data_IF_662104671681
#
_entry.id   IF_662104671681
#
_cell.length_a   1.000
_cell.length_b   1.000
_cell.length_c   1.000
_cell.angle_alpha   90.00
_cell.angle_beta   90.00
_cell.angle_gamma   90.00
#
_symmetry.space_group_name_H-M   'P 1'
#
loop_
_entity.id
_entity.type
_entity.pdbx_description
1 polymer ?
#
# COMPACT_ATOMS: atom_id res chain seq x y z
N UNK A 1 -60.41 -8.18 16.35
CA UNK A 1 -59.90 -8.02 14.63
C UNK A 1 -59.18 -6.66 14.77
N UNK A 2 -57.87 -6.58 14.70
CA UNK A 2 -57.33 -5.19 14.17
C UNK A 2 -55.85 -5.26 14.24
N UNK A 3 -55.24 -6.04 12.97
CA UNK A 3 -54.08 -6.28 12.24
C UNK A 3 -53.17 -5.32 12.34
N UNK A 4 -52.23 -5.16 12.43
CA UNK A 4 -50.87 -3.97 12.47
C UNK A 4 -50.64 -4.31 11.00
N UNK A 5 -51.05 -3.50 10.41
CA UNK A 5 -49.86 -3.19 9.13
C UNK A 5 -48.32 -2.81 9.33
N UNK A 6 -47.43 -3.79 9.14
CA UNK A 6 -46.20 -3.17 9.47
C UNK A 6 -45.74 -3.06 8.31
N UNK A 7 -45.80 -1.74 8.06
CA UNK A 7 -45.15 -1.60 6.53
C UNK A 7 -43.78 -1.39 6.60
N UNK A 8 -43.11 -2.58 6.43
CA UNK A 8 -41.23 -2.59 6.23
C UNK A 8 -40.78 -1.64 5.01
N UNK A 9 -41.03 -0.34 5.33
CA UNK A 9 -40.14 0.57 3.74
C UNK A 9 -38.88 -0.34 3.72
N UNK A 10 -38.90 -0.99 2.98
CA UNK A 10 -37.64 -1.60 1.81
C UNK A 10 -36.85 -0.35 1.09
N UNK A 11 -36.10 0.45 1.57
CA UNK A 11 -36.09 1.39 1.19
C UNK A 11 -34.00 1.05 0.74
N UNK A 12 -33.85 0.00 -0.48
CA UNK A 12 -32.99 -0.21 -1.16
C UNK A 12 -33.63 0.68 -2.54
N UNK A 13 -33.27 2.12 -2.30
CA UNK A 13 -33.25 2.41 -3.62
C UNK A 13 -31.87 2.16 -4.49
N UNK A 14 -31.94 1.41 -5.26
CA UNK A 14 -30.69 0.45 -6.32
C UNK A 14 -29.87 1.64 -5.94
N UNK A 15 -28.46 2.07 -5.39
CA UNK A 15 -27.87 3.06 -5.41
C UNK A 15 -27.33 2.31 -6.74
N UNK A 16 -27.47 3.51 -7.61
CA UNK A 16 -26.58 3.24 -8.97
C UNK A 16 -25.42 3.64 -8.58
N UNK A 17 -24.36 2.77 -8.30
CA UNK A 17 -23.33 2.93 -8.26
C UNK A 17 -22.75 4.16 -9.65
N UNK A 18 -21.84 4.72 -9.96
CA UNK A 18 -20.93 5.44 -10.76
C UNK A 18 -19.86 4.44 -11.32
N UNK A 19 -19.84 4.37 -12.96
CA UNK A 19 -18.96 3.80 -13.75
C UNK A 19 -17.35 3.93 -13.02
N UNK A 20 -17.04 4.84 -12.23
CA UNK A 20 -15.44 4.72 -11.23
C UNK A 20 -15.95 4.02 -9.81
N UNK A 21 -17.36 4.61 -9.60
CA UNK A 21 -17.28 3.98 -8.26
C UNK A 21 -17.15 2.04 -8.03
N UNK A 22 -17.65 2.17 -9.44
CA UNK A 22 -17.95 0.27 -9.66
C UNK A 22 -16.40 -0.15 -9.78
N UNK A 23 -15.97 0.71 -10.54
CA UNK A 23 -14.39 -0.10 -10.77
C UNK A 23 -13.25 0.01 -9.49
N UNK A 24 -13.61 0.91 -8.26
CA UNK A 24 -13.09 1.22 -7.25
C UNK A 24 -13.63 0.22 -6.56
N UNK A 25 -14.91 -0.46 -6.39
CA UNK A 25 -15.08 -1.24 -5.65
C UNK A 25 -14.53 -2.96 -6.07
N UNK A 26 -14.70 -3.01 -7.04
CA UNK A 26 -13.27 -4.89 -8.00
C UNK A 26 -12.07 -4.04 -7.58
N UNK A 27 -11.53 -2.96 -7.64
CA UNK A 27 -9.92 -2.69 -7.04
C UNK A 27 -10.02 -3.24 -5.35
N UNK A 28 -10.98 -2.77 -4.53
CA UNK A 28 -10.83 -2.42 -3.32
C UNK A 28 -11.28 -3.77 -2.55
N UNK A 29 -12.18 -4.88 -3.25
CA UNK A 29 -12.19 -6.39 -3.31
C UNK A 29 -10.69 -7.17 -3.55
N UNK A 30 -10.16 -6.94 -4.43
CA UNK A 30 -9.06 -6.97 -4.08
C UNK A 30 -7.55 -6.95 -3.19
N UNK A 31 -8.02 -5.75 -2.94
CA UNK A 31 -7.24 -5.16 -2.05
C UNK A 31 -7.57 -4.59 -0.58
N UNK A 32 -8.39 -5.51 0.05
CA UNK A 32 -9.30 -5.21 1.06
C UNK A 32 -8.60 -4.26 2.62
N UNK A 33 -6.93 -4.80 2.60
CA UNK A 33 -6.31 -4.50 3.37
C UNK A 33 -5.53 -3.14 3.50
N UNK A 34 -5.74 -2.60 2.45
CA UNK A 34 -4.89 -1.38 1.59
C UNK A 34 -5.60 -0.18 1.33
N UNK A 35 -5.24 0.78 1.86
CA UNK A 35 -6.14 2.19 1.27
C UNK A 35 -5.32 2.36 -0.24
N UNK A 36 -6.82 2.85 -0.67
CA UNK A 36 -6.22 2.91 -2.29
C UNK A 36 -6.58 4.13 -2.83
N UNK A 37 -5.61 4.94 -2.88
CA UNK A 37 -5.06 6.42 -3.58
C UNK A 37 -5.73 6.22 -5.25
N UNK A 38 -6.55 6.66 -5.97
CA UNK A 38 -7.10 5.77 -7.28
C UNK A 38 -6.60 7.53 -7.94
N UNK A 39 -6.20 6.94 -9.20
CA UNK A 39 -5.51 8.37 -10.09
C UNK A 39 -6.90 8.91 -10.98
N UNK A 40 -7.36 10.47 -10.52
CA UNK A 40 -8.42 10.62 -11.30
C UNK A 40 -7.98 11.94 -12.38
N UNK A 41 -7.39 12.05 -13.26
CA UNK A 41 -6.85 13.18 -13.30
C UNK A 41 -5.71 13.79 -13.03
N UNK A 42 -6.00 15.07 -12.61
CA UNK A 42 -4.86 15.71 -12.16
C UNK A 42 -4.81 15.34 -10.61
N UNK A 43 -5.58 14.55 -10.41
CA UNK A 43 -5.66 14.24 -8.45
C UNK A 43 -5.63 12.72 -8.23
N UNK A 44 -5.60 12.40 -7.07
CA UNK A 44 -5.79 11.05 -6.52
C UNK A 44 -6.79 11.32 -5.92
N UNK A 45 -8.00 10.17 -5.66
CA UNK A 45 -9.11 10.07 -4.58
C UNK A 45 -9.04 8.99 -3.67
N UNK A 46 -9.23 9.15 -3.02
CA UNK A 46 -9.82 8.00 -1.83
C UNK A 46 -11.54 8.06 -1.75
N UNK A 47 -11.80 6.76 -1.38
CA UNK A 47 -13.25 6.37 -1.23
C UNK A 47 -13.85 5.87 -0.20
N UNK A 48 -15.15 6.00 0.50
CA UNK A 48 -15.72 5.55 1.72
C UNK A 48 -14.24 5.33 3.02
N UNK A 49 -14.14 4.53 3.89
CA UNK A 49 -13.42 4.30 4.78
C UNK A 49 -11.96 4.58 4.75
N UNK A 50 -11.66 4.33 3.15
CA UNK A 50 -10.51 4.77 2.82
C UNK A 50 -10.28 6.60 2.65
N UNK A 51 -11.21 7.48 2.78
CA UNK A 51 -10.99 8.39 2.53
C UNK A 51 -11.27 9.13 3.91
N UNK A 52 -12.13 8.34 5.11
CA UNK A 52 -12.11 8.98 6.13
C UNK A 52 -10.89 9.16 7.08
N UNK A 53 -9.86 7.49 6.69
CA UNK A 53 -8.84 7.03 7.52
C UNK A 53 -7.85 8.53 6.38
N UNK A 54 -8.10 8.16 5.41
CA UNK A 54 -6.71 9.46 4.56
C UNK A 54 -7.11 10.91 5.48
N UNK A 55 -8.54 11.23 5.50
CA UNK A 55 -8.63 12.71 6.26
C UNK A 55 -8.23 12.85 7.59
N UNK A 56 -8.26 11.95 7.89
CA UNK A 56 -8.00 12.08 9.41
C UNK A 56 -6.57 12.11 9.66
N UNK A 57 -5.64 11.29 9.09
CA UNK A 57 -4.15 11.39 9.02
C UNK A 57 -3.28 12.17 8.27
N UNK A 58 -4.31 12.87 7.15
CA UNK A 58 -3.64 13.91 6.17
C UNK A 58 -4.00 15.39 6.50
N UNK A 59 -5.07 15.32 7.47
CA UNK A 59 -5.62 16.63 8.02
C UNK A 59 -6.27 17.30 6.63
N UNK A 60 -7.04 16.43 5.85
CA UNK A 60 -7.55 16.67 4.60
C UNK A 60 -8.92 16.65 4.89
N UNK A 61 -10.16 17.66 4.08
CA UNK A 61 -11.27 17.36 4.00
C UNK A 61 -11.78 16.77 3.37
N UNK A 62 -13.18 16.26 4.14
CA UNK A 62 -13.71 14.64 3.69
C UNK A 62 -15.33 14.78 3.23
N UNK A 63 -15.74 14.38 2.33
CA UNK A 63 -16.96 14.83 2.29
C UNK A 63 -18.01 13.31 1.25
N UNK A 64 -19.08 13.75 1.35
CA UNK A 64 -20.08 12.47 0.60
C UNK A 64 -20.28 13.06 -0.74
N UNK A 65 -19.82 12.13 -1.71
CA UNK A 65 -19.52 12.70 -2.85
C UNK A 65 -20.36 11.21 -3.54
N UNK A 66 -21.94 11.12 -3.77
CA UNK A 66 -22.39 10.13 -4.35
C UNK A 66 -22.75 9.29 -3.87
N UNK A 67 -22.27 8.13 -3.79
CA UNK A 67 -22.55 6.48 -2.73
C UNK A 67 -21.60 7.16 -1.55
N UNK A 68 -20.12 7.82 -1.79
CA UNK A 68 -18.60 7.11 -0.81
C UNK A 68 -18.43 8.54 -0.11
N UNK A 69 -17.64 8.87 1.22
CA UNK A 69 -17.29 9.31 1.78
C UNK A 69 -15.55 9.78 0.46
N UNK A 70 -15.19 10.96 0.42
CA UNK A 70 -14.10 11.25 -0.78
C UNK A 70 -12.91 12.33 0.12
N UNK A 71 -11.97 11.80 -0.47
CA UNK A 71 -11.16 13.07 -0.09
C UNK A 71 -10.18 13.07 -1.23
N UNK A 72 -9.51 13.97 -1.03
CA UNK A 72 -8.55 14.06 -2.55
C UNK A 72 -7.22 14.74 -2.45
N UNK A 73 -6.37 14.66 -3.29
CA UNK A 73 -4.66 15.43 -2.66
C UNK A 73 -4.29 15.59 -4.98
N UNK A 74 -3.44 16.17 -4.94
CA UNK A 74 -3.15 16.67 -6.19
C UNK A 74 -1.78 15.62 -6.65
N UNK A 75 -1.62 15.41 -7.65
CA UNK A 75 -0.97 14.35 -8.26
C UNK A 75 0.81 14.34 -7.84
N UNK A 76 0.99 15.56 -7.83
CA UNK A 76 2.39 15.76 -7.55
C UNK A 76 2.66 16.24 -5.72
N UNK A 77 1.62 16.00 -5.21
CA UNK A 77 2.01 15.93 -3.72
C UNK A 77 1.64 14.08 -3.24
N UNK A 78 1.75 13.09 -4.14
CA UNK A 78 0.96 12.25 -3.94
C UNK A 78 2.08 11.11 -3.27
N UNK A 79 3.09 11.46 -3.11
CA UNK A 79 4.76 11.11 -2.54
C UNK A 79 4.88 11.96 -0.62
N UNK A 80 4.27 12.76 -0.87
CA UNK A 80 4.32 13.54 0.59
C UNK A 80 3.00 12.44 1.41
N UNK A 81 1.90 12.64 0.96
CA UNK A 81 0.68 12.00 1.52
C UNK A 81 0.96 10.11 1.56
N UNK A 82 1.46 9.74 0.86
CA UNK A 82 1.78 8.74 0.71
C UNK A 82 2.75 7.84 1.88
N UNK A 83 3.99 8.90 1.82
CA UNK A 83 4.81 8.52 2.95
C UNK A 83 4.07 8.43 4.61
N UNK A 84 3.69 9.88 4.45
CA UNK A 84 2.60 9.77 5.92
C UNK A 84 1.98 9.34 6.17
N UNK A 85 1.28 8.41 5.63
CA UNK A 85 -0.23 7.31 5.71
C UNK A 85 0.78 6.28 5.79
N UNK A 86 2.34 5.81 5.39
CA UNK A 86 2.86 4.49 5.81
C UNK A 86 3.61 4.68 6.90
N UNK A 87 3.79 5.83 7.46
CA UNK A 87 4.26 6.26 8.54
C UNK A 87 3.49 6.13 9.76
N UNK A 88 2.26 6.26 9.44
CA UNK A 88 1.12 5.72 10.28
C UNK A 88 0.83 4.38 10.56
N UNK A 89 1.20 3.84 9.31
CA UNK A 89 1.58 2.02 9.49
C UNK A 89 0.29 1.52 8.32
N UNK A 90 -0.24 2.08 8.04
CA UNK A 90 -1.40 2.09 6.76
C UNK A 90 -0.48 1.31 5.41
N UNK A 91 -0.81 -0.05 4.92
CA UNK A 91 -0.83 -0.16 3.63
C UNK A 91 -1.11 1.04 2.37
N UNK A 92 -0.77 1.26 1.84
CA UNK A 92 -0.98 2.24 0.70
C UNK A 92 -0.93 1.42 -0.74
N UNK A 93 -1.99 1.77 -1.27
CA UNK A 93 -2.08 1.21 -3.08
C UNK A 93 -1.84 2.45 -3.73
N UNK A 94 -1.01 2.61 -4.95
CA UNK A 94 -1.64 3.52 -5.87
C UNK A 94 -1.86 3.03 -6.74
N UNK A 95 -3.18 3.44 -7.17
CA UNK A 95 -3.89 2.90 -8.41
C UNK A 95 -3.70 3.54 -9.74
N UNK A 96 -3.01 3.40 -10.85
CA UNK A 96 -2.89 4.43 -12.19
C UNK A 96 -3.78 4.02 -13.27
N UNK A 97 -3.90 4.88 -13.74
CA UNK A 97 -4.65 4.74 -15.43
C UNK A 97 -3.70 3.74 -16.18
N UNK A 98 -4.02 3.00 -17.09
CA UNK A 98 -3.25 2.12 -17.94
C UNK A 98 -3.31 2.71 -19.41
N UNK A 99 -4.04 3.50 -19.41
CA UNK A 99 -4.36 4.44 -20.72
C UNK A 99 -4.06 5.73 -20.71
N UNK A 100 -3.44 6.16 -22.02
CA UNK A 100 -3.22 7.99 -22.03
C UNK A 100 -4.53 8.00 -22.93
N UNK A 101 -4.58 9.55 -22.64
CA UNK A 101 -5.76 10.50 -23.31
C UNK A 101 -5.50 10.27 -25.33
N UNK A 102 -4.59 9.68 -25.56
CA UNK A 102 -4.31 10.09 -26.95
C UNK A 102 -4.46 8.56 -27.09
N UNK A 103 -4.17 7.32 -26.73
CA UNK A 103 -4.24 6.02 -27.12
C UNK A 103 -5.73 5.71 -27.29
N UNK A 104 -6.32 5.92 -26.33
CA UNK A 104 -7.86 6.29 -26.12
C UNK A 104 -8.44 7.18 -26.97
N UNK A 105 -8.13 8.12 -27.35
CA UNK A 105 -8.80 8.48 -28.13
C UNK A 105 -8.74 7.77 -29.82
N UNK A 106 -7.64 7.64 -30.57
CA UNK A 106 -7.81 6.56 -31.24
C UNK A 106 -8.27 5.47 -31.43
N UNK A 107 -8.40 4.43 -30.30
CA UNK A 107 -9.00 3.32 -30.12
C UNK A 107 -10.33 3.35 -29.86
N UNK A 108 -10.58 1.63 -30.51
CA UNK A 108 -12.63 1.55 -29.89
C UNK A 108 -13.04 2.10 -29.01
N UNK A 109 -12.13 1.77 -27.82
CA UNK A 109 -12.70 2.34 -26.14
C UNK A 109 -12.81 4.09 -26.13
N UNK A 110 -13.02 4.63 -26.63
CA UNK A 110 -13.13 5.97 -26.62
C UNK A 110 -14.22 6.55 -25.69
N UNK A 111 -15.45 5.95 -25.73
CA UNK A 111 -16.30 6.19 -24.96
C UNK A 111 -16.41 5.34 -23.86
N UNK A 112 -15.44 4.97 -23.40
CA UNK A 112 -15.92 3.90 -22.15
C UNK A 112 -14.72 4.57 -21.21
N UNK A 113 -15.48 4.20 -20.05
CA UNK A 113 -14.26 4.94 -18.83
C UNK A 113 -12.65 4.45 -18.72
N UNK A 114 -12.08 5.26 -18.29
CA UNK A 114 -9.93 4.78 -18.57
C UNK A 114 -10.28 3.70 -17.62
N UNK A 115 -9.41 2.74 -18.14
CA UNK A 115 -8.79 1.28 -17.14
C UNK A 115 -8.25 1.87 -16.39
N UNK A 116 -7.73 1.20 -14.90
CA UNK A 116 -7.09 1.59 -13.62
C UNK A 116 -6.55 0.09 -13.33
N UNK A 117 -5.89 0.37 -12.87
CA UNK A 117 -5.12 -0.66 -12.10
C UNK A 117 -3.96 -0.50 -11.08
N UNK A 118 -3.67 -1.04 -10.05
CA UNK A 118 -2.79 -0.92 -8.55
C UNK A 118 -1.41 -0.79 -9.22
N UNK A 119 -0.69 -0.49 -9.55
CA UNK A 119 0.54 0.47 -9.89
C UNK A 119 1.68 0.06 -9.18
N UNK A 120 1.58 0.40 -7.69
CA UNK A 120 2.68 0.23 -6.48
C UNK A 120 1.69 0.35 -4.92
N UNK A 121 2.31 -1.00 -4.13
CA UNK A 121 1.98 -1.21 -3.29
C UNK A 121 2.83 -0.84 -1.97
N UNK A 122 2.80 -0.08 -0.85
CA UNK A 122 3.67 1.09 -0.40
C UNK A 122 3.07 0.59 1.37
N UNK A 123 4.34 -0.11 1.88
CA UNK A 123 4.51 -0.37 3.45
C UNK A 123 5.23 0.26 3.87
N UNK A 124 5.84 0.21 5.31
CA UNK A 124 6.63 0.89 6.15
C UNK A 124 8.11 0.26 5.67
N UNK A 125 8.46 -0.92 5.21
CA UNK A 125 9.64 -1.22 4.65
C UNK A 125 9.83 -1.42 3.14
N UNK A 126 8.66 -1.01 2.26
CA UNK A 126 8.73 -1.34 0.75
C UNK A 126 8.52 0.14 0.47
N UNK A 127 9.24 0.97 1.05
CA UNK A 127 9.01 2.96 0.06
C UNK A 127 10.16 2.83 -0.74
N UNK A 128 9.97 1.87 -1.93
CA UNK A 128 10.98 2.03 -3.02
C UNK A 128 9.93 2.39 -4.56
N UNK A 129 10.32 3.41 -5.01
CA UNK A 129 9.72 3.72 -6.58
C UNK A 129 9.98 5.40 -6.63
N UNK A 130 9.70 5.85 -7.65
CA UNK A 130 9.83 7.36 -8.86
C UNK A 130 8.54 7.86 -7.94
N UNK A 131 7.15 7.48 -7.27
CA UNK A 131 6.27 7.90 -7.03
C UNK A 131 6.69 8.61 -5.84
N UNK A 132 7.00 7.99 -4.80
CA UNK A 132 7.41 8.20 -3.14
C UNK A 132 8.93 8.29 -3.05
N UNK A 133 10.14 8.61 -3.88
CA UNK A 133 11.06 8.92 -3.51
C UNK A 133 11.79 10.26 -5.13
N UNK A 134 11.16 11.53 -4.72
CA UNK A 134 11.19 12.07 -5.74
C UNK A 134 13.01 12.78 -5.64
N UNK A 135 13.58 12.31 -6.75
CA UNK A 135 14.76 12.66 -7.38
C UNK A 135 14.72 14.39 -7.02
N UNK A 136 15.48 14.45 -6.16
CA UNK A 136 15.76 15.89 -5.56
C UNK A 136 16.95 16.34 -5.89
N UNK A 137 16.52 17.40 -6.86
CA UNK A 137 17.56 18.15 -8.10
C UNK A 137 18.44 18.70 -6.52
N UNK A 138 19.58 18.24 -6.59
CA UNK A 138 20.99 18.97 -5.82
C UNK A 138 21.41 20.77 -6.14
N UNK A 139 20.62 21.12 -7.04
CA UNK A 139 20.50 22.43 -7.60
C UNK A 139 19.92 23.24 -7.12
N UNK A 140 18.91 23.67 -6.05
CA UNK A 140 18.09 24.69 -5.45
C UNK A 140 18.72 24.94 -4.12
N UNK A 141 19.73 24.95 -3.55
CA UNK A 141 20.59 25.69 -2.58
C UNK A 141 20.79 27.30 -3.18
N UNK A 142 19.42 27.89 -3.26
CA UNK A 142 19.82 29.62 -2.64
C UNK A 142 18.57 30.03 -1.68
N UNK A 143 19.60 30.61 -0.85
CA UNK A 143 19.24 30.78 0.72
C UNK A 143 17.96 31.46 0.65
N UNK A 144 16.78 30.65 1.07
CA UNK A 144 15.22 31.40 1.46
C UNK A 144 14.12 30.99 1.27
N UNK A 145 13.68 29.80 0.87
CA UNK A 145 12.35 28.59 1.06
C UNK A 145 12.44 27.69 1.97
N UNK A 146 11.21 27.28 2.48
CA UNK A 146 11.30 26.74 3.40
C UNK A 146 11.13 24.86 2.78
N UNK A 147 12.08 23.93 2.29
CA UNK A 147 12.09 22.97 2.09
C UNK A 147 12.57 21.71 2.64
N UNK A 148 12.13 22.25 4.29
CA UNK A 148 12.07 20.86 5.08
C UNK A 148 11.61 19.50 4.72
N UNK A 149 11.17 19.40 3.41
CA UNK A 149 10.11 18.11 3.48
C UNK A 149 11.42 17.24 2.61
N UNK A 150 12.38 16.82 3.07
CA UNK A 150 13.57 15.63 3.03
C UNK A 150 13.06 14.87 4.37
N UNK A 151 11.90 14.02 3.38
CA UNK A 151 11.85 12.76 4.85
C UNK A 151 13.18 11.99 4.76
N UNK A 152 13.90 11.88 5.73
CA UNK A 152 14.69 10.95 5.24
C UNK A 152 14.40 9.32 5.75
N UNK A 153 14.67 8.46 4.67
CA UNK A 153 14.31 6.91 4.73
C UNK A 153 15.18 6.45 6.19
N UNK A 154 13.91 6.03 6.85
CA UNK A 154 14.96 5.32 7.89
C UNK A 154 15.42 4.28 8.02
N UNK A 155 16.88 4.34 8.59
CA UNK A 155 18.19 4.20 8.70
C UNK A 155 17.86 2.24 7.96
N UNK A 156 17.30 1.71 8.49
CA UNK A 156 16.85 0.58 8.74
C UNK A 156 15.67 -0.47 8.20
N UNK A 157 14.78 -0.09 6.64
CA UNK A 157 14.05 -0.69 6.70
C UNK A 157 13.80 -1.78 6.20
N UNK A 158 13.87 -3.16 7.22
CA UNK A 158 13.99 -4.44 7.19
C UNK A 158 12.64 -5.10 7.11
N UNK A 159 12.69 -6.15 6.43
CA UNK A 159 11.64 -6.77 5.93
C UNK A 159 11.79 -8.35 6.99
N UNK A 160 11.37 -8.82 8.13
CA UNK A 160 11.59 -9.61 8.70
C UNK A 160 10.69 -11.04 8.79
N UNK A 161 10.63 -12.00 7.99
CA UNK A 161 9.86 -13.24 8.20
C UNK A 161 10.48 -14.35 8.82
N UNK A 162 9.39 -14.82 10.00
CA UNK A 162 9.80 -15.83 10.74
C UNK A 162 9.53 -17.00 10.31
N UNK A 163 9.67 -18.09 10.59
CA UNK A 163 8.70 -19.58 10.13
C UNK A 163 9.45 -20.91 10.77
N UNK A 164 8.77 -20.98 12.01
CA UNK A 164 8.79 -22.25 12.74
C UNK A 164 7.98 -23.44 12.61
N UNK A 165 8.83 -25.06 12.65
CA UNK A 165 8.87 -25.83 12.10
C UNK A 165 8.80 -27.06 13.71
N UNK A 166 7.57 -27.61 14.27
CA UNK A 166 8.15 -28.29 15.36
C UNK A 166 7.97 -29.55 14.63
N UNK A 167 9.01 -30.65 15.10
CA UNK A 167 9.05 -31.87 14.75
C UNK A 167 8.95 -32.66 15.94
N UNK A 168 7.74 -33.60 15.70
CA UNK A 168 7.76 -34.24 16.84
C UNK A 168 8.04 -35.61 17.30
N UNK A 169 8.75 -36.05 16.33
CA UNK A 169 9.37 -37.23 16.92
C UNK A 169 10.85 -37.05 17.09
N UNK A 170 11.40 -35.82 17.03
CA UNK A 170 12.46 -35.56 17.79
C UNK A 170 12.52 -34.71 18.89
N UNK A 171 11.27 -33.82 19.21
CA UNK A 171 11.11 -33.08 20.07
C UNK A 171 11.51 -31.82 20.01
N UNK A 172 12.07 -31.33 18.89
CA UNK A 172 12.76 -30.43 18.01
C UNK A 172 11.47 -29.29 17.47
N UNK A 173 12.08 -28.11 17.69
CA UNK A 173 11.35 -26.44 17.20
C UNK A 173 12.63 -26.17 16.60
N UNK A 174 12.23 -25.41 15.17
CA UNK A 174 13.38 -25.30 13.99
C UNK A 174 13.13 -23.56 13.56
N UNK A 175 13.71 -22.52 14.06
CA UNK A 175 13.04 -21.29 13.96
C UNK A 175 14.07 -20.87 12.32
N UNK A 176 13.44 -20.39 11.21
CA UNK A 176 14.24 -19.94 10.39
C UNK A 176 13.33 -18.16 10.50
N UNK A 177 14.34 -17.82 10.17
CA UNK A 177 14.28 -16.17 10.17
C UNK A 177 15.16 -15.79 9.12
N UNK A 178 13.92 -15.06 8.32
CA UNK A 178 14.66 -14.45 6.85
C UNK A 178 14.69 -12.68 7.04
N UNK A 179 15.63 -11.71 7.09
CA UNK A 179 15.36 -10.23 6.84
C UNK A 179 15.86 -9.74 5.30
N UNK A 180 15.07 -9.37 4.85
CA UNK A 180 15.17 -8.47 3.27
C UNK A 180 15.16 -7.02 3.58
N UNK A 181 16.42 -6.26 2.73
CA UNK A 181 16.40 -4.85 2.73
C UNK A 181 15.58 -4.56 1.76
N UNK A 182 14.61 -4.00 1.20
CA UNK A 182 14.01 -3.95 -0.03
C UNK A 182 15.09 -2.66 -1.12
N UNK A 183 15.18 -1.72 -0.50
CA UNK A 183 16.11 -0.62 -0.60
C UNK A 183 17.73 -0.54 -1.30
N UNK A 184 18.44 -1.81 -0.41
CA UNK A 184 19.18 -2.30 -1.01
C UNK A 184 19.12 -3.61 -1.93
N UNK A 185 18.22 -4.06 -1.76
CA UNK A 185 18.12 -5.85 -1.94
C UNK A 185 19.35 -6.47 -1.10
N UNK A 186 19.37 -6.34 -0.14
CA UNK A 186 20.74 -7.01 0.97
C UNK A 186 19.26 -8.28 1.50
N UNK A 187 19.87 -9.37 1.54
CA UNK A 187 19.06 -10.43 2.09
C UNK A 187 20.25 -11.35 3.56
N UNK A 188 19.27 -10.95 4.67
CA UNK A 188 20.16 -11.55 5.69
C UNK A 188 18.87 -12.94 6.16
N UNK A 189 20.02 -14.50 6.14
CA UNK A 189 19.15 -15.19 6.46
C UNK A 189 19.74 -16.49 7.74
N UNK A 190 19.10 -16.97 8.75
CA UNK A 190 19.40 -17.39 9.64
C UNK A 190 18.56 -18.31 10.28
N UNK A 191 18.97 -19.77 10.31
CA UNK A 191 18.42 -20.73 10.83
C UNK A 191 18.86 -21.02 12.28
N UNK A 192 17.98 -21.37 13.25
CA UNK A 192 18.40 -21.57 14.43
C UNK A 192 17.54 -22.80 14.68
N UNK A 193 18.01 -24.13 15.59
CA UNK A 193 17.31 -25.45 16.16
C UNK A 193 17.61 -25.41 17.75
N UNK A 194 16.14 -25.59 18.38
CA UNK A 194 15.78 -25.34 19.50
C UNK A 194 15.35 -26.86 20.24
N UNK A 195 16.01 -27.89 21.00
CA UNK A 195 15.50 -28.58 21.91
C UNK A 195 14.70 -29.03 22.69
N UNK A 196 13.52 -29.55 23.29
CA UNK A 196 12.64 -29.22 24.31
C UNK A 196 13.56 -29.22 25.85
N UNK A 197 14.47 -29.90 25.43
CA UNK A 197 16.03 -29.71 26.56
C UNK A 197 16.32 -28.34 27.00
N UNK A 198 15.73 -27.18 26.54
CA UNK A 198 16.11 -25.45 26.74
C UNK A 198 17.59 -25.46 26.36
N UNK A 199 17.96 -26.24 25.48
CA UNK A 199 20.16 -26.37 25.06
C UNK A 199 19.55 -25.38 23.68
N UNK A 200 20.12 -24.84 23.31
CA UNK A 200 20.34 -23.87 22.09
C UNK A 200 21.15 -25.46 21.40
N UNK A 201 20.89 -25.99 20.06
CA UNK A 201 21.25 -26.14 19.46
C UNK A 201 22.99 -25.32 18.57
N UNK A 202 23.64 -25.85 18.27
CA UNK A 202 25.28 -25.42 17.45
C UNK A 202 24.28 -24.41 16.17
N UNK A 203 24.54 -23.03 16.22
CA UNK A 203 24.45 -22.00 15.44
C UNK A 203 25.18 -22.84 14.09
N UNK A 204 24.49 -23.32 13.31
CA UNK A 204 24.42 -23.60 11.65
C UNK A 204 24.88 -22.21 11.09
N UNK A 205 25.94 -21.70 11.34
CA UNK A 205 26.45 -20.44 11.04
C UNK A 205 26.42 -20.71 9.67
N UNK A 206 25.07 -20.05 8.96
CA UNK A 206 25.09 -19.47 7.59
C UNK A 206 25.85 -18.14 7.37
N UNK A 207 26.99 -18.06 8.02
CA UNK A 207 27.69 -16.84 7.63
C UNK A 207 28.52 -17.12 6.63
N UNK A 208 27.82 -16.14 5.18
CA UNK A 208 28.50 -16.10 4.16
C UNK A 208 28.23 -15.97 2.99
N UNK A 209 26.77 -16.93 3.33
CA UNK A 209 26.66 -17.94 1.89
C UNK A 209 25.44 -17.05 0.53
N UNK A 210 24.43 -15.83 1.50
CA UNK A 210 23.54 -15.37 0.76
C UNK A 210 23.88 -13.79 0.36
N UNK A 211 25.21 -13.46 0.05
CA UNK A 211 25.43 -12.27 -1.22
C UNK A 211 25.48 -12.74 -2.10
N UNK A 212 24.99 -13.38 -2.94
CA UNK A 212 24.90 -13.85 -3.99
C UNK A 212 23.63 -12.64 -5.15
N UNK A 213 24.32 -11.56 -4.76
CA UNK A 213 24.25 -10.84 -6.12
C UNK A 213 23.01 -11.14 -7.54
N UNK A 214 21.65 -10.62 -7.17
CA UNK A 214 20.70 -10.77 -8.48
C UNK A 214 21.25 -10.13 -9.12
N UNK A 215 21.85 -9.87 -10.64
CA UNK A 215 22.93 -8.96 -11.06
C UNK A 215 22.78 -10.02 -12.66
N UNK A 216 21.38 -10.25 -12.98
CA UNK A 216 21.54 -10.21 -15.02
C UNK A 216 20.48 -9.29 -15.32
#
# INVERSE_FOLDING_TARGET
MFGEINKKKNVHASRVYTPLEQQVIQLKEQHKDALLAVECGYKYRFFGDDAEIAAKELNIFCHLDHNFMTCSIPTHRLFVHVRRLVSQGHKVGVVKQTETSAFKASGTSRNFLFTRQLSGLYTKSTLVGEDVNPVCRLGDVEEGSSSREAVSDPPESLLLCISETWDKPRKQLTVGLVAVQPSTGDVLGQVSVEDTRGQPAPICGCNNLLRQRWAN
#
